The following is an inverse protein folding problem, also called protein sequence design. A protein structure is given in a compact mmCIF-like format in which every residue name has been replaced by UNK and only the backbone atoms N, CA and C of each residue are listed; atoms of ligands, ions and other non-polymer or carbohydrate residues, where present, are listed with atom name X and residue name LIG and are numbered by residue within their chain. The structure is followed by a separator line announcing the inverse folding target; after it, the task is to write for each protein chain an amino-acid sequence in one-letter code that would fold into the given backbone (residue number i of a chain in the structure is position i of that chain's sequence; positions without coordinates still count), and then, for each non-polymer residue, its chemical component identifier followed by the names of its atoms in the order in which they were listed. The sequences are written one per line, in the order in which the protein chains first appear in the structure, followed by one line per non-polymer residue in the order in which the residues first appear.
data_IF_325860973398
#
_entry.id   IF_325860973398
#
_cell.length_a   1.000
_cell.length_b   1.000
_cell.length_c   1.000
_cell.angle_alpha   90.00
_cell.angle_beta   90.00
_cell.angle_gamma   90.00
#
_symmetry.space_group_name_H-M   'P 1'
#
loop_
_entity.id
_entity.type
_entity.pdbx_description
1 polymer ?
#
# COMPACT_ATOMS: atom_id res chain seq x y z
N UNK A 1 -32.30 -5.01 37.27
CA UNK A 1 -33.49 -5.30 35.76
C UNK A 1 -33.34 -3.65 35.57
N UNK A 2 -32.26 -3.37 34.72
CA UNK A 2 -31.85 -2.40 33.86
C UNK A 2 -30.98 -2.44 32.42
N UNK A 3 -31.12 -3.54 31.62
CA UNK A 3 -30.23 -3.93 30.82
C UNK A 3 -31.23 -3.71 29.24
N UNK A 4 -32.32 -3.58 29.39
CA UNK A 4 -32.89 -4.01 28.05
C UNK A 4 -33.16 -2.95 27.15
N UNK A 5 -32.87 -1.63 27.38
CA UNK A 5 -33.44 -0.25 26.14
C UNK A 5 -31.95 -0.04 25.46
N UNK A 6 -30.82 -0.81 25.26
CA UNK A 6 -30.01 0.65 24.13
C UNK A 6 -29.77 0.28 23.22
N UNK A 7 -30.36 -1.68 23.06
CA UNK A 7 -29.91 -2.23 21.35
C UNK A 7 -30.59 -2.01 20.04
N UNK A 8 -32.27 -0.64 20.76
CA UNK A 8 -32.88 -0.74 19.83
C UNK A 8 -32.46 0.83 19.16
N UNK A 9 -31.78 1.88 20.12
CA UNK A 9 -31.42 2.66 19.27
C UNK A 9 -30.28 2.51 18.73
N UNK A 10 -29.39 2.06 19.02
CA UNK A 10 -27.74 1.40 18.19
C UNK A 10 -28.05 1.13 16.99
N UNK A 11 -28.78 -0.36 16.66
CA UNK A 11 -29.57 -0.59 15.59
C UNK A 11 -30.17 0.55 14.84
N UNK A 12 -30.87 1.24 15.22
CA UNK A 12 -31.49 2.55 14.59
C UNK A 12 -30.67 3.55 13.84
N UNK A 13 -29.47 3.86 14.59
CA UNK A 13 -28.83 4.67 13.99
C UNK A 13 -27.49 4.24 13.04
N UNK A 14 -27.74 3.36 13.16
CA UNK A 14 -26.47 2.11 12.05
C UNK A 14 -27.61 2.61 10.48
N UNK A 15 -28.85 2.00 10.77
CA UNK A 15 -29.39 1.70 9.85
C UNK A 15 -29.95 3.35 8.93
N UNK A 16 -29.42 4.16 9.33
CA UNK A 16 -30.00 5.90 9.53
C UNK A 16 -28.45 5.97 8.67
N UNK A 17 -27.18 5.90 9.43
CA UNK A 17 -26.12 5.94 8.53
C UNK A 17 -25.60 5.24 7.48
N UNK A 18 -26.29 4.08 7.34
CA UNK A 18 -25.96 3.40 6.01
C UNK A 18 -27.37 3.65 5.19
N UNK A 19 -28.01 3.67 4.95
CA UNK A 19 -29.35 5.07 4.36
C UNK A 19 -28.70 6.11 3.87
N UNK A 20 -28.06 6.90 4.41
CA UNK A 20 -27.23 7.99 4.41
C UNK A 20 -25.98 7.82 3.03
N UNK A 21 -25.15 6.93 3.64
CA UNK A 21 -24.30 6.19 2.70
C UNK A 21 -24.63 5.53 1.51
N UNK A 22 -25.53 5.43 1.41
CA UNK A 22 -26.64 4.73 -0.10
C UNK A 22 -26.88 5.98 -0.63
N UNK A 23 -27.00 6.44 -0.40
CA UNK A 23 -27.87 8.21 -1.05
C UNK A 23 -26.30 8.46 -1.79
N UNK A 24 -25.36 8.66 -0.86
CA UNK A 24 -24.50 9.68 -1.29
C UNK A 24 -23.85 8.88 -2.61
N UNK A 25 -23.41 7.16 -2.34
CA UNK A 25 -23.19 6.28 -2.95
C UNK A 25 -23.69 6.83 -4.36
N UNK A 26 -25.57 6.57 -4.41
CA UNK A 26 -26.34 6.72 -5.52
C UNK A 26 -26.10 8.14 -6.07
N UNK A 27 -26.03 9.32 -5.64
CA UNK A 27 -25.65 10.40 -6.25
C UNK A 27 -24.52 10.28 -6.78
N UNK A 28 -23.46 10.30 -6.37
CA UNK A 28 -22.05 9.81 -7.10
C UNK A 28 -22.31 8.97 -8.15
N UNK A 29 -22.58 8.16 -8.63
CA UNK A 29 -22.99 7.25 -9.17
C UNK A 29 -23.77 7.80 -10.22
N UNK A 30 -25.21 8.19 -10.10
CA UNK A 30 -26.06 9.24 -10.89
C UNK A 30 -25.19 10.76 -11.57
N UNK A 31 -23.82 10.89 -10.95
CA UNK A 31 -23.00 12.25 -11.50
C UNK A 31 -22.33 11.18 -12.46
N UNK A 32 -21.56 9.99 -12.26
CA UNK A 32 -20.80 9.51 -13.55
C UNK A 32 -21.78 9.02 -14.14
N UNK A 33 -23.04 8.89 -14.15
CA UNK A 33 -23.59 8.57 -15.51
C UNK A 33 -24.38 9.61 -16.43
N UNK A 34 -24.43 10.67 -15.50
CA UNK A 34 -24.65 12.20 -16.22
C UNK A 34 -23.43 12.48 -16.91
N UNK A 35 -22.02 12.26 -16.51
CA UNK A 35 -20.83 13.02 -17.43
C UNK A 35 -21.03 12.04 -18.60
N UNK A 36 -21.00 10.58 -18.47
CA UNK A 36 -21.18 9.62 -19.33
C UNK A 36 -22.01 9.84 -20.62
N UNK A 37 -23.07 10.55 -20.50
CA UNK A 37 -24.61 10.48 -21.52
C UNK A 37 -23.97 11.68 -22.62
N UNK A 38 -22.84 12.85 -22.58
CA UNK A 38 -22.59 13.68 -23.11
C UNK A 38 -21.47 13.25 -24.60
N UNK A 39 -21.20 12.13 -24.63
CA UNK A 39 -19.82 11.82 -25.95
C UNK A 39 -20.56 10.78 -26.59
N UNK A 40 -21.16 10.91 -27.61
CA UNK A 40 -20.96 9.79 -28.60
C UNK A 40 -19.44 10.13 -29.59
N UNK A 41 -18.22 9.78 -28.91
CA UNK A 41 -17.27 9.73 -29.78
C UNK A 41 -17.16 8.94 -30.94
N UNK A 42 -16.05 9.61 -32.40
CA UNK A 42 -16.16 8.90 -33.45
C UNK A 42 -15.91 7.29 -32.75
N UNK A 43 -15.89 5.93 -33.27
CA UNK A 43 -15.27 4.53 -33.03
C UNK A 43 -14.13 5.02 -33.19
N UNK A 44 -13.07 5.18 -32.09
CA UNK A 44 -11.46 4.53 -32.21
C UNK A 44 -10.56 3.14 -32.36
N UNK A 45 -10.17 3.07 -33.30
CA UNK A 45 -9.76 2.01 -33.67
C UNK A 45 -9.41 1.10 -32.07
N UNK A 46 -10.01 -0.60 -31.88
CA UNK A 46 -10.05 -0.69 -30.72
C UNK A 46 -8.59 -1.23 -29.93
N UNK A 47 -8.00 -0.57 -28.94
CA UNK A 47 -6.69 -0.76 -28.35
C UNK A 47 -6.76 -2.19 -28.20
N UNK A 48 -5.51 -3.32 -28.94
CA UNK A 48 -5.58 -4.36 -28.20
C UNK A 48 -5.02 -5.05 -26.69
N UNK A 49 -5.05 -3.34 -26.04
CA UNK A 49 -4.20 -4.00 -25.19
C UNK A 49 -3.13 -4.23 -24.24
N UNK A 50 -2.47 -4.32 -23.38
CA UNK A 50 -1.13 -4.71 -23.00
C UNK A 50 -1.20 -5.40 -21.76
N UNK A 51 0.13 -6.51 -22.20
CA UNK A 51 0.44 -7.36 -21.27
C UNK A 51 0.85 -6.84 -20.52
N UNK A 52 1.21 -7.78 -19.07
CA UNK A 52 2.46 -6.82 -18.09
C UNK A 52 2.85 -7.35 -16.88
N UNK A 53 4.20 -7.75 -16.46
CA UNK A 53 4.40 -8.86 -15.79
C UNK A 53 5.33 -8.10 -14.74
N UNK A 54 5.49 -8.81 -13.48
CA UNK A 54 6.94 -8.58 -12.79
C UNK A 54 6.72 -9.73 -12.06
N UNK A 55 8.32 -9.99 -11.68
CA UNK A 55 8.56 -11.37 -11.15
C UNK A 55 9.90 -11.07 -10.27
N UNK A 56 9.53 -11.35 -9.19
CA UNK A 56 10.60 -10.89 -7.98
C UNK A 56 11.55 -12.72 -7.37
N UNK A 57 12.47 -12.70 -7.66
CA UNK A 57 12.64 -13.50 -6.91
C UNK A 57 14.37 -13.36 -6.14
N UNK A 58 15.15 -14.07 -5.24
CA UNK A 58 16.02 -13.78 -4.61
C UNK A 58 16.84 -15.78 -4.40
N UNK A 59 17.92 -14.99 -3.84
CA UNK A 59 18.67 -16.01 -3.26
C UNK A 59 19.10 -15.28 -2.18
N UNK A 60 19.09 -15.98 -0.58
CA UNK A 60 19.30 -15.27 0.79
C UNK A 60 19.98 -16.24 1.55
N UNK A 61 21.08 -15.79 2.23
CA UNK A 61 21.67 -16.37 3.90
C UNK A 61 21.34 -15.56 4.93
N UNK A 62 20.56 -16.35 5.63
CA UNK A 62 20.48 -15.95 6.98
C UNK A 62 22.24 -16.01 8.03
N UNK A 63 22.77 -14.97 8.82
CA UNK A 63 23.39 -14.28 9.27
C UNK A 63 23.44 -14.75 10.79
N UNK A 64 22.41 -15.36 11.63
CA UNK A 64 21.88 -15.76 12.75
C UNK A 64 23.12 -16.88 13.55
N UNK A 65 23.31 -16.84 14.60
CA UNK A 65 23.66 -17.78 15.20
C UNK A 65 23.01 -19.33 15.60
N UNK A 66 23.39 -20.17 14.58
CA UNK A 66 22.01 -21.40 14.85
C UNK A 66 22.39 -22.26 13.34
N UNK A 67 21.28 -22.78 12.86
CA UNK A 67 21.16 -23.49 11.57
C UNK A 67 20.59 -22.21 10.84
N UNK A 68 21.48 -21.48 10.44
CA UNK A 68 21.25 -20.66 9.09
C UNK A 68 20.84 -21.29 7.81
N UNK A 69 19.42 -20.31 7.35
CA UNK A 69 18.45 -21.00 6.54
C UNK A 69 19.77 -20.32 5.18
N UNK A 70 19.40 -21.02 3.78
CA UNK A 70 20.43 -20.72 2.46
C UNK A 70 18.94 -21.20 1.74
N UNK A 71 18.61 -20.18 0.98
CA UNK A 71 17.60 -20.57 -0.21
C UNK A 71 17.10 -19.83 -1.42
N UNK A 72 17.00 -20.69 -2.33
CA UNK A 72 15.89 -19.70 -3.69
C UNK A 72 14.93 -19.11 -3.61
N UNK A 73 14.41 -18.25 -3.49
CA UNK A 73 12.76 -17.82 -3.56
C UNK A 73 12.57 -17.29 -4.51
N UNK A 74 11.32 -17.53 -5.27
CA UNK A 74 10.54 -16.17 -5.82
C UNK A 74 9.35 -16.15 -5.24
N UNK A 75 9.89 -14.56 -4.27
CA UNK A 75 9.15 -14.11 -3.43
C UNK A 75 7.65 -13.57 -3.61
N UNK A 76 7.39 -12.80 -5.13
CA UNK A 76 6.06 -12.66 -5.69
C UNK A 76 6.18 -12.88 -7.38
N UNK A 77 5.21 -13.03 -7.70
CA UNK A 77 5.24 -12.38 -9.40
C UNK A 77 3.62 -12.06 -9.56
N UNK A 78 3.49 -10.68 -10.39
CA UNK A 78 2.67 -10.32 -11.03
C UNK A 78 2.05 -10.25 -12.30
N UNK A 79 1.08 -10.70 -12.95
CA UNK A 79 0.48 -10.90 -14.68
C UNK A 79 -0.95 -9.94 -14.09
N UNK A 80 -0.34 -9.14 -15.36
CA UNK A 80 -1.76 -8.28 -15.65
C UNK A 80 -2.29 -7.91 -16.91
N UNK A 81 -3.53 -7.50 -17.52
CA UNK A 81 -3.51 -7.04 -18.39
C UNK A 81 -4.17 -5.84 -18.34
N UNK A 82 -4.25 -4.62 -19.34
CA UNK A 82 -5.10 -3.41 -19.44
C UNK A 82 -5.43 -3.25 -20.62
N UNK A 83 -6.71 -2.84 -20.63
CA UNK A 83 -7.01 -1.99 -22.25
C UNK A 83 -7.97 -0.78 -21.80
N UNK A 84 -7.30 0.52 -22.76
CA UNK A 84 -8.18 1.14 -23.22
C UNK A 84 -9.63 1.11 -23.32
N UNK A 85 -10.72 1.63 -23.06
CA UNK A 85 -12.19 1.45 -23.50
C UNK A 85 -12.80 2.90 -23.72
N UNK A 86 -12.72 3.34 -24.98
CA UNK A 86 -12.64 4.55 -25.22
C UNK A 86 -11.71 5.86 -25.28
N UNK A 87 -12.21 6.86 -25.04
CA UNK A 87 -11.40 7.65 -24.82
C UNK A 87 -10.89 8.09 -23.35
N UNK A 88 -11.91 7.64 -22.51
CA UNK A 88 -11.97 8.06 -20.89
C UNK A 88 -11.93 6.73 -20.16
N UNK A 89 -12.54 5.55 -20.74
CA UNK A 89 -11.83 4.48 -19.56
C UNK A 89 -11.06 3.81 -19.96
N UNK A 90 -10.50 3.04 -18.61
CA UNK A 90 -9.16 1.81 -18.96
C UNK A 90 -9.84 0.40 -17.89
N UNK A 91 -9.91 -0.82 -18.50
CA UNK A 91 -9.91 -1.44 -17.56
C UNK A 91 -8.85 -2.19 -16.98
N UNK A 92 -8.39 -2.65 -15.99
CA UNK A 92 -7.24 -3.48 -15.66
C UNK A 92 -7.91 -4.78 -14.74
N UNK A 93 -6.79 -5.88 -15.06
CA UNK A 93 -6.89 -7.38 -14.11
C UNK A 93 -5.63 -7.19 -13.78
N UNK A 94 -5.01 -7.39 -12.26
CA UNK A 94 -3.60 -7.83 -12.14
C UNK A 94 -3.56 -9.03 -11.33
N UNK A 95 -3.18 -9.84 -10.96
CA UNK A 95 -3.09 -11.02 -10.36
C UNK A 95 -2.14 -11.15 -9.42
N UNK A 96 -1.81 -11.22 -8.34
CA UNK A 96 -0.70 -11.56 -7.72
C UNK A 96 -0.64 -12.89 -7.34
N UNK A 97 0.49 -13.46 -7.34
CA UNK A 97 0.82 -15.05 -7.56
C UNK A 97 1.67 -15.17 -6.48
N UNK A 98 1.25 -15.54 -5.15
CA UNK A 98 1.87 -16.01 -4.40
C UNK A 98 2.92 -15.38 -3.46
N UNK A 99 3.01 -15.39 -2.44
CA UNK A 99 4.39 -15.38 -1.31
C UNK A 99 4.39 -16.28 -0.42
N UNK A 100 5.79 -16.86 -0.11
CA UNK A 100 6.01 -18.07 0.38
C UNK A 100 5.28 -17.61 1.93
N UNK A 101 4.95 -16.53 2.38
CA UNK A 101 4.45 -16.60 3.41
C UNK A 101 3.00 -16.31 3.14
N UNK A 102 2.12 -16.82 2.34
CA UNK A 102 0.88 -17.30 2.44
C UNK A 102 0.86 -18.49 2.86
N UNK A 103 0.10 -18.28 3.70
CA UNK A 103 -0.47 -19.67 4.13
C UNK A 103 -2.01 -20.63 3.95
N UNK A 104 -1.63 -21.36 3.59
CA UNK A 104 -3.15 -22.13 3.60
C UNK A 104 -3.07 -23.67 3.68
N UNK A 105 -4.01 -24.21 4.80
CA UNK A 105 -4.21 -25.47 5.05
C UNK A 105 -4.64 -26.61 3.87
N UNK A 106 -5.08 -26.27 3.06
CA UNK A 106 -5.84 -26.57 1.97
C UNK A 106 -4.24 -27.22 0.85
N UNK A 107 -3.08 -26.21 0.37
CA UNK A 107 -1.86 -26.23 -0.18
C UNK A 107 -0.90 -26.35 0.48
N UNK A 108 -0.27 -27.36 -0.54
CA UNK A 108 1.33 -27.85 -0.20
C UNK A 108 2.02 -27.05 -1.05
N UNK A 109 1.76 -26.36 -2.11
CA UNK A 109 2.64 -25.52 -3.09
C UNK A 109 2.85 -23.65 -2.63
N UNK A 110 1.53 -23.44 -1.42
CA UNK A 110 1.80 -21.74 -1.00
C UNK A 110 1.78 -21.00 -1.91
N UNK A 111 1.53 -21.35 -3.35
CA UNK A 111 1.49 -20.19 -4.35
C UNK A 111 0.29 -19.95 -4.83
N UNK A 112 -0.69 -19.12 -4.96
CA UNK A 112 -1.87 -19.01 -5.53
C UNK A 112 -1.82 -17.51 -5.91
N UNK A 113 -2.70 -17.99 -7.01
CA UNK A 113 -3.45 -16.51 -7.84
C UNK A 113 -4.44 -15.84 -7.49
N UNK A 114 -4.48 -14.46 -7.15
CA UNK A 114 -5.31 -13.77 -6.45
C UNK A 114 -5.72 -12.47 -6.98
N UNK A 115 -6.62 -11.63 -6.92
CA UNK A 115 -6.42 -10.59 -8.07
C UNK A 115 -5.89 -9.38 -7.20
N UNK A 116 -4.82 -8.62 -7.06
CA UNK A 116 -4.58 -7.43 -6.67
C UNK A 116 -5.13 -6.44 -7.18
N UNK A 117 -5.64 -6.37 -8.55
CA UNK A 117 -6.46 -5.23 -8.64
C UNK A 117 -7.33 -5.52 -10.22
N UNK A 118 -8.52 -5.51 -10.07
CA UNK A 118 -9.56 -5.55 -11.15
C UNK A 118 -10.62 -4.28 -10.93
N UNK A 119 -9.94 -3.45 -11.98
CA UNK A 119 -10.87 -2.01 -11.47
C UNK A 119 -11.42 -1.80 -13.50
N UNK A 120 -12.15 -0.72 -13.23
CA UNK A 120 -13.03 -0.20 -14.30
C UNK A 120 -12.34 1.73 -13.80
N UNK A 121 -11.20 2.28 -14.64
CA UNK A 121 -11.04 3.57 -14.47
C UNK A 121 -11.49 4.56 -15.32
N UNK A 122 -11.92 5.57 -14.91
CA UNK A 122 -12.81 6.59 -15.71
C UNK A 122 -11.19 7.86 -15.39
N UNK A 123 -11.08 8.39 -16.60
CA UNK A 123 -10.14 10.08 -16.61
C UNK A 123 -10.49 10.85 -17.63
N UNK A 124 -10.78 12.04 -17.40
CA UNK A 124 -11.72 12.99 -18.20
C UNK A 124 -10.76 14.12 -17.26
N UNK A 125 -10.06 15.05 -18.00
CA UNK A 125 -9.24 16.61 -17.68
C UNK A 125 -8.14 16.22 -16.27
N UNK A 126 -8.83 16.90 -15.65
CA UNK A 126 -7.86 16.70 -14.35
C UNK A 126 -8.51 15.34 -12.87
N UNK A 127 -9.74 14.98 -13.54
CA UNK A 127 -10.52 14.01 -12.01
C UNK A 127 -10.10 12.57 -13.30
N UNK A 128 -9.64 11.52 -12.44
CA UNK A 128 -9.38 10.58 -12.50
C UNK A 128 -10.33 9.51 -11.45
N UNK A 129 -11.32 8.76 -11.54
CA UNK A 129 -12.14 7.50 -11.12
C UNK A 129 -11.27 6.11 -11.21
N UNK A 130 -11.80 5.34 -9.92
CA UNK A 130 -11.18 4.20 -9.94
C UNK A 130 -12.51 3.17 -9.43
N UNK A 131 -12.81 2.59 -10.05
CA UNK A 131 -13.76 1.21 -8.97
C UNK A 131 -13.25 0.17 -9.17
N UNK A 132 -13.78 -1.01 -8.47
CA UNK A 132 -13.12 -2.48 -8.12
C UNK A 132 -11.97 -2.75 -6.82
N UNK A 133 -11.08 -3.35 -7.72
CA UNK A 133 -10.19 -4.36 -6.42
C UNK A 133 -9.12 -3.20 -7.05
N UNK A 134 -9.03 -1.39 -6.30
CA UNK A 134 -7.96 -0.88 -6.60
C UNK A 134 -6.78 -0.86 -5.54
N UNK A 135 -5.79 0.33 -5.79
CA UNK A 135 -4.11 0.20 -5.38
C UNK A 135 -4.86 2.02 -4.35
N UNK A 136 -4.42 1.20 -3.07
CA UNK A 136 -4.52 2.22 -2.50
C UNK A 136 -3.66 3.87 -2.18
N UNK A 137 -4.13 4.70 -2.04
CA UNK A 137 -3.20 6.05 -2.30
C UNK A 137 -2.31 6.27 -0.74
N UNK A 138 -2.69 5.30 0.27
CA UNK A 138 -1.93 5.76 1.58
C UNK A 138 0.07 5.69 1.28
N UNK A 139 -0.17 5.14 0.65
CA UNK A 139 1.59 4.84 0.58
C UNK A 139 1.94 4.18 -1.25
N UNK A 140 1.16 4.33 -2.25
CA UNK A 140 1.19 4.39 -3.59
C UNK A 140 2.93 5.21 -3.95
N UNK A 141 2.58 6.25 -3.54
CA UNK A 141 3.76 7.76 -3.61
C UNK A 141 4.85 7.10 -2.93
N UNK A 142 5.25 6.79 -2.03
CA UNK A 142 6.11 6.14 -1.28
C UNK A 142 6.94 4.99 -1.88
N UNK A 143 5.97 4.39 -2.21
CA UNK A 143 6.56 3.05 -2.52
C UNK A 143 7.87 3.23 -3.99
N UNK A 144 6.72 4.22 -4.98
CA UNK A 144 7.40 4.84 -6.73
C UNK A 144 8.73 5.42 -5.96
N UNK A 145 9.17 6.14 -4.60
CA UNK A 145 10.06 7.26 -4.24
C UNK A 145 10.91 6.16 -3.45
N UNK A 146 10.44 4.91 -3.00
CA UNK A 146 11.52 3.95 -2.50
C UNK A 146 12.12 3.57 -3.65
N UNK A 147 11.67 2.73 -4.77
CA UNK A 147 11.76 1.82 -6.01
C UNK A 147 12.41 0.67 -5.59
N UNK A 148 12.57 -0.13 -4.72
CA UNK A 148 12.91 -1.22 -3.93
C UNK A 148 11.62 -1.66 -3.54
N UNK A 149 10.91 -2.18 -4.14
CA UNK A 149 10.26 -2.97 -3.99
C UNK A 149 9.69 -4.95 -4.20
N UNK A 150 11.05 -5.13 -4.81
CA UNK A 150 11.58 -6.11 -4.87
C UNK A 150 12.15 -6.77 -3.82
N UNK A 151 12.49 -5.82 -3.10
CA UNK A 151 13.97 -5.83 -1.86
C UNK A 151 13.24 -5.90 -0.45
N UNK A 152 12.25 -4.93 -0.80
CA UNK A 152 11.18 -4.76 0.75
C UNK A 152 10.22 -3.85 0.55
N UNK A 153 8.88 -4.09 0.86
CA UNK A 153 7.74 -3.25 0.78
C UNK A 153 7.94 -1.83 1.40
N UNK A 154 7.34 -0.99 0.76
CA UNK A 154 7.70 0.44 1.47
C UNK A 154 7.13 0.28 3.05
N UNK A 155 7.42 1.54 4.09
CA UNK A 155 7.55 1.24 5.37
C UNK A 155 5.98 0.89 5.66
N UNK A 156 4.87 1.88 5.00
CA UNK A 156 3.44 1.38 5.45
C UNK A 156 2.84 0.14 5.39
N UNK A 157 3.22 -0.31 4.15
CA UNK A 157 3.35 -1.69 3.77
C UNK A 157 3.57 -2.93 4.38
N UNK A 158 4.81 -2.45 5.11
CA UNK A 158 5.76 -3.96 5.99
C UNK A 158 4.77 -4.01 7.05
N UNK A 159 4.81 -2.36 7.81
CA UNK A 159 4.19 -2.41 9.45
C UNK A 159 2.45 -2.45 9.07
N UNK A 160 1.84 -2.80 8.07
CA UNK A 160 0.28 -2.49 8.13
C UNK A 160 -0.26 -1.72 8.59
N UNK A 161 0.45 -0.61 8.42
CA UNK A 161 -0.63 0.85 8.44
C UNK A 161 -1.73 0.90 7.23
N UNK A 162 -1.57 -0.35 6.50
CA UNK A 162 -3.09 -0.30 5.58
C UNK A 162 -2.64 -1.25 4.59
N UNK A 163 -3.90 -1.62 3.87
CA UNK A 163 -3.72 -2.45 2.54
C UNK A 163 -3.46 -1.63 1.34
N UNK A 164 -2.59 -2.82 0.84
CA UNK A 164 -2.06 -1.86 -1.02
C UNK A 164 -2.90 -2.20 -1.76
N UNK A 165 -3.97 -2.71 -1.67
CA UNK A 165 -5.29 -2.47 -2.70
C UNK A 165 -6.13 -2.81 -1.86
N UNK A 166 -7.86 -2.51 -2.07
CA UNK A 166 -8.92 -2.74 -1.62
C UNK A 166 -9.96 -2.73 -2.57
N UNK A 167 -11.24 -3.29 -2.34
CA UNK A 167 -12.18 -3.31 -3.07
C UNK A 167 -12.86 -2.04 -2.81
N UNK A 168 -13.00 -1.21 -3.61
CA UNK A 168 -13.95 0.09 -3.35
C UNK A 168 -13.92 1.16 -4.37
N UNK A 169 -14.02 2.35 -4.33
CA UNK A 169 -13.78 3.81 -5.11
C UNK A 169 -12.69 4.53 -4.91
N UNK A 170 -11.72 5.25 -5.51
CA UNK A 170 -11.35 5.78 -5.60
C UNK A 170 -11.27 7.45 -6.37
N UNK A 171 -11.53 8.37 -6.25
CA UNK A 171 -11.51 9.55 -6.70
C UNK A 171 -10.30 10.49 -6.62
N UNK A 172 -9.62 10.48 -7.50
CA UNK A 172 -8.84 11.97 -7.75
C UNK A 172 -8.65 13.43 -8.41
N UNK A 173 -8.30 14.07 -8.14
CA UNK A 173 -8.65 15.29 -8.34
C UNK A 173 -7.35 16.21 -8.72
N UNK A 174 -6.53 16.68 -9.93
CA UNK A 174 -5.41 17.12 -9.89
C UNK A 174 -6.38 18.67 -10.06
N UNK A 175 -6.70 19.35 -8.93
CA UNK A 175 -6.96 21.17 -8.59
C UNK A 175 -5.96 21.49 -9.21
N UNK A 176 -4.35 21.76 -8.84
CA UNK A 176 -3.86 22.56 -9.64
C UNK A 176 -2.34 21.42 -10.43
N UNK A 177 -1.67 22.03 -11.16
CA UNK A 177 -0.22 21.78 -11.62
C UNK A 177 0.64 21.12 -10.32
N UNK A 178 0.30 21.55 -9.22
CA UNK A 178 1.58 21.67 -7.93
C UNK A 178 0.18 20.65 -6.28
N UNK A 179 -0.96 20.81 -6.65
CA UNK A 179 -1.60 20.27 -5.74
C UNK A 179 -2.76 19.20 -6.23
N UNK A 180 -2.84 17.79 -6.02
CA UNK A 180 -3.62 16.99 -6.12
C UNK A 180 -4.05 16.44 -4.88
N UNK A 181 -5.54 15.95 -4.72
CA UNK A 181 -6.53 15.99 -4.22
C UNK A 181 -7.11 14.20 -4.29
N UNK A 182 -7.22 13.58 -3.11
CA UNK A 182 -7.87 12.19 -3.75
C UNK A 182 -8.58 11.89 -2.34
N UNK A 183 -9.25 10.84 -2.52
CA UNK A 183 -10.62 10.40 -1.55
C UNK A 183 -10.81 9.28 -1.96
N UNK A 184 -10.93 8.35 -1.18
CA UNK A 184 -11.19 6.53 -1.16
C UNK A 184 -12.55 6.25 -0.51
N UNK A 185 -12.89 5.34 -0.54
CA UNK A 185 -13.41 4.76 0.04
C UNK A 185 -13.81 3.72 -0.26
N UNK A 186 -13.67 1.92 0.73
CA UNK A 186 -13.28 0.49 0.40
C UNK A 186 -13.46 0.00 1.76
N UNK A 187 -13.40 -1.13 1.38
CA UNK A 187 -14.02 -1.94 2.14
C UNK A 187 -13.81 -2.04 3.69
N UNK A 188 -12.16 -1.86 3.75
CA UNK A 188 -11.03 -2.41 5.14
C UNK A 188 -10.42 -3.08 4.84
N UNK A 189 -10.63 -4.63 4.71
CA UNK A 189 -10.18 -5.71 4.78
C UNK A 189 -8.85 -6.05 3.64
N UNK A 190 -8.91 -5.06 3.05
CA UNK A 190 -7.86 -5.79 1.97
C UNK A 190 -7.88 -6.47 0.68
N UNK A 191 -7.53 -6.49 -0.21
CA UNK A 191 -7.95 -7.23 -2.04
C UNK A 191 -7.85 -8.28 -1.43
N UNK A 192 -7.13 -9.58 -0.68
CA UNK A 192 -7.40 -10.79 -0.57
C UNK A 192 -8.39 -11.27 0.22
N UNK A 193 -9.01 -10.48 0.97
CA UNK A 193 -10.02 -10.82 1.85
C UNK A 193 -11.65 -10.39 1.38
N UNK A 194 -12.64 -10.73 1.78
CA UNK A 194 -13.99 -10.69 1.42
C UNK A 194 -14.28 -9.65 2.53
N UNK A 195 -15.56 -8.95 2.51
CA UNK A 195 -15.80 -8.26 3.31
C UNK A 195 -17.17 -8.87 4.18
N UNK A 196 -16.25 -9.08 5.90
CA UNK A 196 -16.22 -9.93 7.03
C UNK A 196 -18.48 -9.29 7.54
N UNK A 197 -17.96 -8.06 7.54
CA UNK A 197 -18.50 -7.18 8.40
C UNK A 197 -19.40 -5.88 7.44
N UNK A 198 -20.37 -4.98 8.16
CA UNK A 198 -20.98 -3.44 7.09
C UNK A 198 -19.62 -2.39 7.59
N UNK A 199 -18.66 -2.57 7.67
CA UNK A 199 -17.65 -1.19 7.86
C UNK A 199 -16.91 -1.08 6.88
N UNK A 200 -16.56 0.24 6.89
CA UNK A 200 -16.10 0.89 5.40
C UNK A 200 -14.81 1.81 5.53
N UNK A 201 -13.90 1.69 5.30
CA UNK A 201 -12.60 2.45 5.33
C UNK A 201 -12.39 4.04 4.36
N UNK A 202 -12.57 4.93 4.64
CA UNK A 202 -12.64 6.08 3.93
C UNK A 202 -11.32 6.99 4.08
N UNK A 203 -10.58 7.66 3.08
CA UNK A 203 -9.36 7.90 3.29
C UNK A 203 -9.37 9.08 2.60
N UNK A 204 -8.80 10.57 2.86
CA UNK A 204 -8.43 11.75 2.15
C UNK A 204 -6.55 11.80 1.97
N UNK A 205 -6.26 12.29 1.14
CA UNK A 205 -5.07 12.68 0.73
C UNK A 205 -4.80 14.04 0.17
N UNK A 206 -3.44 14.55 0.10
CA UNK A 206 -3.40 15.45 -0.04
C UNK A 206 -2.03 15.68 -0.90
N UNK A 207 -1.60 15.76 -1.81
CA UNK A 207 0.31 15.98 -2.47
C UNK A 207 0.48 17.32 -2.81
N UNK A 208 1.45 17.64 -2.38
CA UNK A 208 2.27 18.70 -3.12
C UNK A 208 3.62 18.70 -3.90
N UNK A 209 2.96 19.40 -5.06
CA UNK A 209 4.80 19.20 -6.10
C UNK A 209 5.14 20.61 -5.71
N UNK A 210 5.70 21.40 -4.63
CA UNK A 210 6.11 22.64 -4.75
C UNK A 210 7.07 23.10 -5.61
N UNK A 211 7.49 22.18 -6.62
CA UNK A 211 8.63 22.50 -7.46
C UNK A 211 10.09 22.03 -6.87
N UNK A 212 11.14 21.90 -7.64
CA UNK A 212 12.26 21.37 -7.07
C UNK A 212 12.30 20.04 -7.02
N UNK A 213 11.83 19.58 -7.51
CA UNK A 213 11.70 17.94 -7.69
C UNK A 213 10.89 17.20 -6.19
N UNK A 214 10.62 18.03 -5.67
CA UNK A 214 10.06 17.71 -4.07
C UNK A 214 8.36 17.27 -4.16
N UNK A 215 8.24 16.45 -3.00
CA UNK A 215 7.09 16.01 -2.45
C UNK A 215 6.25 16.20 -1.57
N UNK A 216 5.28 16.38 -1.10
CA UNK A 216 4.67 16.40 0.55
C UNK A 216 3.41 15.61 0.11
N UNK A 217 3.18 14.78 1.04
CA UNK A 217 1.87 13.96 0.83
C UNK A 217 1.07 13.98 2.36
N UNK A 218 0.46 14.20 2.64
CA UNK A 218 -0.70 13.96 3.41
C UNK A 218 -1.45 12.97 3.40
N UNK A 219 -1.87 12.16 4.46
CA UNK A 219 -2.92 11.59 3.91
C UNK A 219 -3.86 10.95 5.76
N UNK A 220 -4.73 10.85 5.76
CA UNK A 220 -5.77 10.38 6.70
C UNK A 220 -6.82 9.25 6.22
N UNK A 221 -6.96 8.13 6.90
CA UNK A 221 -8.15 7.32 6.92
C UNK A 221 -8.62 6.83 8.28
N UNK A 222 -9.66 6.63 8.09
CA UNK A 222 -11.12 6.09 9.21
C UNK A 222 -11.94 5.27 8.77
N UNK A 223 -12.10 4.41 9.75
CA UNK A 223 -13.04 3.13 9.79
C UNK A 223 -13.63 3.10 11.12
N UNK A 224 -15.00 2.59 11.21
CA UNK A 224 -15.44 2.27 12.48
C UNK A 224 -16.11 0.97 12.73
N UNK A 225 -16.16 0.42 13.80
CA UNK A 225 -16.82 -1.20 14.19
C UNK A 225 -17.63 -0.98 15.70
N UNK A 226 -16.64 -1.51 16.74
CA UNK A 226 -16.94 -1.25 18.13
C UNK A 226 -16.38 -0.21 18.34
N UNK A 227 -15.14 -0.11 18.11
CA UNK A 227 -14.28 1.23 18.31
C UNK A 227 -13.58 1.89 16.85
N UNK A 228 -13.38 3.26 16.58
CA UNK A 228 -12.75 4.13 15.99
C UNK A 228 -11.29 3.63 15.55
N UNK A 229 -11.00 2.92 14.04
CA UNK A 229 -9.25 3.06 13.75
C UNK A 229 -8.92 4.19 12.85
N UNK A 230 -7.98 4.70 12.90
CA UNK A 230 -7.92 5.51 12.21
C UNK A 230 -5.88 5.99 11.65
N UNK A 231 -5.81 6.35 10.61
CA UNK A 231 -3.75 6.42 10.36
C UNK A 231 -3.88 8.19 9.61
N UNK A 232 -3.12 8.37 10.04
CA UNK A 232 -2.29 9.86 9.84
C UNK A 232 -1.22 9.29 9.30
N UNK A 233 -0.64 10.05 8.13
CA UNK A 233 0.62 9.76 7.29
C UNK A 233 1.39 11.38 6.91
N UNK A 234 2.16 11.12 7.30
CA UNK A 234 3.29 12.35 6.54
C UNK A 234 4.40 11.80 5.67
N UNK A 235 4.38 11.92 3.98
CA UNK A 235 5.54 11.97 3.75
C UNK A 235 6.52 13.53 2.85
N UNK A 236 7.87 13.13 3.04
CA UNK A 236 8.18 14.03 2.18
C UNK A 236 9.38 13.54 0.91
N UNK A 237 9.26 13.58 -0.04
CA UNK A 237 10.23 13.05 -1.22
C UNK A 237 10.88 13.97 -2.01
N UNK A 238 12.21 13.64 -2.12
CA UNK A 238 12.66 14.25 -3.09
C UNK A 238 13.65 13.43 -4.35
N UNK A 239 13.67 13.84 -5.65
CA UNK A 239 13.78 13.13 -6.80
C UNK A 239 14.87 14.51 -7.56
N UNK A 240 15.99 13.85 -8.14
CA UNK A 240 16.81 14.05 -8.63
C UNK A 240 16.83 12.95 -10.02
N UNK A 241 16.28 13.02 -11.04
CA UNK A 241 16.52 12.24 -12.33
C UNK A 241 18.11 11.57 -12.80
N UNK A 242 18.39 10.32 -12.48
CA UNK A 242 19.37 9.68 -12.59
C UNK A 242 20.68 9.73 -11.86
N UNK A 243 20.08 10.70 -10.46
CA UNK A 243 21.72 11.39 -9.19
C UNK A 243 21.12 10.87 -8.53
N UNK A 244 19.86 11.26 -7.70
CA UNK A 244 19.30 11.45 -6.33
C UNK A 244 17.90 10.59 -5.79
N UNK A 245 17.54 10.20 -5.34
CA UNK A 245 15.98 9.87 -5.10
C UNK A 245 15.95 9.09 -3.25
N UNK A 246 15.42 10.03 -2.54
CA UNK A 246 15.25 10.32 -1.33
C UNK A 246 13.64 10.42 -0.46
N UNK A 247 13.70 9.89 0.38
CA UNK A 247 12.42 9.73 0.80
C UNK A 247 12.14 10.18 2.61
N UNK A 248 11.33 10.91 3.19
CA UNK A 248 11.05 10.25 4.71
C UNK A 248 9.54 10.23 4.88
N UNK A 249 9.25 9.27 5.86
CA UNK A 249 7.75 9.03 6.30
C UNK A 249 7.89 8.89 7.30
N UNK A 250 6.52 9.74 7.95
CA UNK A 250 6.24 8.92 9.70
C UNK A 250 4.35 8.69 9.32
N UNK A 251 4.20 7.51 10.28
CA UNK A 251 2.89 7.10 9.97
C UNK A 251 2.77 7.08 11.56
N UNK A 252 1.07 7.21 11.99
CA UNK A 252 0.25 7.25 13.24
C UNK A 252 -1.05 6.31 12.67
N UNK A 253 -1.15 5.19 13.46
CA UNK A 253 -2.54 4.55 13.90
C UNK A 253 -3.00 4.44 14.93
N UNK A 254 -4.08 5.01 15.15
CA UNK A 254 -4.89 5.31 16.70
C UNK A 254 -5.85 4.21 16.06
N UNK A 255 -5.81 3.73 17.87
CA UNK A 255 -6.63 1.95 18.04
C UNK A 255 -6.60 1.13 16.90
N UNK A 256 -5.68 0.54 16.88
CA UNK A 256 -5.00 -0.43 16.22
C UNK A 256 -5.94 -1.60 16.12
N UNK A 257 -6.22 -2.57 15.38
CA UNK A 257 -7.09 -3.48 15.16
C UNK A 257 -8.96 -3.16 16.26
N UNK A 258 -8.95 -1.88 16.12
CA UNK A 258 -10.24 -1.42 16.58
C UNK A 258 -10.38 -1.73 18.22
N UNK A 259 -8.97 -1.47 18.45
CA UNK A 259 -8.84 -1.49 20.02
C UNK A 259 -8.67 -0.42 20.58
N UNK A 260 -9.08 0.19 21.56
CA UNK A 260 -9.14 1.58 21.96
C UNK A 260 -8.02 1.56 22.95
N UNK A 261 -6.63 2.83 22.33
CA UNK A 261 -5.85 3.15 22.86
C UNK A 261 -4.49 1.87 22.80
N UNK A 262 -4.63 0.93 21.82
CA UNK A 262 -3.64 0.18 21.14
C UNK A 262 -3.21 1.58 20.00
N UNK A 263 -1.97 2.25 20.46
CA UNK A 263 -1.99 2.83 18.71
C UNK A 263 -0.34 1.96 18.70
N UNK A 264 0.39 2.62 17.31
CA UNK A 264 1.79 2.23 16.76
C UNK A 264 2.12 3.24 15.64
N UNK A 265 2.86 3.56 16.08
CA UNK A 265 3.58 4.35 15.37
C UNK A 265 4.92 4.53 14.45
N UNK A 266 5.55 5.12 13.88
CA UNK A 266 6.73 4.21 13.27
C UNK A 266 7.61 5.78 11.72
N UNK A 267 8.91 5.41 11.60
CA UNK A 267 9.04 6.27 11.30
C UNK A 267 10.04 5.47 9.66
N UNK A 268 10.10 6.10 8.35
CA UNK A 268 11.00 5.66 7.37
C UNK A 268 11.87 6.99 6.97
N UNK A 269 13.28 6.25 6.74
CA UNK A 269 14.17 7.08 5.84
C UNK A 269 14.86 6.37 5.27
N UNK A 270 14.59 7.03 3.48
CA UNK A 270 15.49 6.21 2.46
C UNK A 270 16.13 7.13 1.44
N UNK A 271 17.23 6.57 1.16
CA UNK A 271 17.88 7.27 -0.01
C UNK A 271 18.49 6.23 -1.11
N UNK A 272 18.67 6.78 -1.91
CA UNK A 272 19.28 5.84 -3.56
C UNK A 272 20.66 7.16 -4.33
N UNK A 273 21.68 6.92 -4.23
CA UNK A 273 22.44 7.29 -4.85
C UNK A 273 23.45 6.60 -6.26
N UNK A 274 22.62 7.23 -7.61
CA UNK A 274 23.20 6.75 -8.78
C UNK A 274 24.69 7.41 -9.05
N UNK A 275 25.78 6.44 -9.00
CA UNK A 275 27.33 6.42 -8.81
C UNK A 275 27.82 6.62 -10.11
N UNK A 276 26.96 6.35 -10.90
CA UNK A 276 27.55 5.49 -12.50
C UNK A 276 26.21 5.01 -12.92
N UNK A 277 25.59 5.24 -14.66
CA UNK A 277 25.00 4.79 -15.30
C UNK A 277 25.03 3.20 -14.81
N UNK A 278 23.18 3.17 -14.50
CA UNK A 278 22.95 1.66 -14.69
C UNK A 278 23.28 0.92 -13.03
N UNK A 279 23.96 1.99 -12.06
CA UNK A 279 24.62 1.08 -10.88
C UNK A 279 23.36 2.57 -9.98
N UNK A 280 23.27 2.14 -9.03
CA UNK A 280 23.35 2.82 -7.65
C UNK A 280 23.29 2.17 -6.43
N UNK A 281 23.98 2.69 -5.32
CA UNK A 281 23.72 2.60 -3.77
C UNK A 281 22.56 2.81 -3.27
N UNK A 282 21.84 2.33 -2.43
CA UNK A 282 20.71 2.63 -1.61
C UNK A 282 21.02 2.11 -0.14
N UNK A 283 20.24 2.80 0.78
CA UNK A 283 19.96 2.43 2.13
C UNK A 283 18.65 2.92 2.77
N UNK A 284 18.13 2.57 3.67
CA UNK A 284 16.88 2.61 4.11
C UNK A 284 17.29 2.41 5.73
N UNK A 285 16.59 3.24 6.70
CA UNK A 285 16.66 2.92 8.13
C UNK A 285 14.72 2.74 8.35
N UNK A 286 14.20 2.05 9.09
CA UNK A 286 12.56 2.01 9.54
C UNK A 286 12.79 2.16 10.94
N UNK A 287 11.71 2.80 11.38
CA UNK A 287 11.37 2.55 13.13
C UNK A 287 10.02 2.26 13.84
N UNK A 288 9.45 1.38 14.30
CA UNK A 288 8.39 0.80 14.60
C UNK A 288 8.19 0.61 16.15
N UNK A 289 7.08 1.33 16.73
CA UNK A 289 7.32 1.52 17.82
C UNK A 289 5.15 1.54 18.55
N UNK A 290 5.21 1.42 19.45
CA UNK A 290 3.78 1.67 19.73
C UNK A 290 3.56 1.70 21.22
N UNK A 291 2.66 2.18 21.68
CA UNK A 291 2.64 2.76 23.22
C UNK A 291 2.55 1.97 24.33
N UNK A 292 2.73 2.34 25.77
CA UNK A 292 2.37 2.01 27.04
C UNK A 292 1.37 2.00 27.51
N UNK A 293 0.25 1.29 27.60
CA UNK A 293 -1.13 1.22 27.87
C UNK A 293 -1.32 1.61 29.99
N UNK A 294 -2.06 2.24 29.71
CA UNK A 294 -2.18 2.90 31.03
C UNK A 294 -2.15 1.35 32.33
N UNK A 295 -0.89 1.64 32.97
CA UNK A 295 -0.85 0.50 34.31
C UNK A 295 0.26 -0.52 33.91
N UNK A 296 0.75 -0.57 32.64
CA UNK A 296 1.33 -1.17 31.96
C UNK A 296 3.09 -0.66 31.96
N UNK A 297 4.09 -1.34 31.65
CA UNK A 297 5.54 -0.90 32.00
C UNK A 297 6.16 -0.77 31.11
N UNK A 298 5.68 -2.01 29.51
CA UNK A 298 6.28 -2.16 28.50
C UNK A 298 5.36 -1.71 27.23
N UNK A 299 5.37 -1.84 25.84
CA UNK A 299 5.04 -1.53 24.80
C UNK A 299 4.02 -2.50 24.56
N UNK A 300 2.66 -2.01 24.02
CA UNK A 300 1.55 -3.46 23.87
C UNK A 300 2.00 -4.40 22.49
N UNK A 301 3.17 -3.23 21.60
CA UNK A 301 3.18 -4.66 20.19
C UNK A 301 4.32 -4.92 20.46
N UNK A 302 5.05 -5.15 22.13
CA UNK A 302 6.49 -5.33 21.87
C UNK A 302 7.31 -5.99 21.39
N UNK A 303 6.58 -7.32 20.72
CA UNK A 303 6.89 -8.17 19.90
C UNK A 303 7.42 -8.13 18.62
N UNK A 304 6.30 -6.94 18.22
CA UNK A 304 6.86 -6.48 16.71
C UNK A 304 7.74 -4.78 16.65
N UNK A 305 7.47 -4.25 17.74
CA UNK A 305 8.49 -3.49 17.81
C UNK A 305 9.73 -3.22 17.58
N UNK A 306 10.78 -2.42 16.76
CA UNK A 306 11.87 -2.88 16.69
C UNK A 306 12.71 -1.51 15.52
N UNK A 307 13.57 -1.68 15.36
CA UNK A 307 14.00 -0.75 13.70
C UNK A 307 14.70 -2.25 12.80
N UNK A 308 14.80 -1.48 11.61
CA UNK A 308 15.05 -2.28 10.35
C UNK A 308 16.24 -1.17 9.44
N UNK A 309 17.81 -2.46 9.09
CA UNK A 309 18.28 -1.53 8.32
C UNK A 309 18.61 -2.32 7.30
N UNK A 310 17.97 -1.66 5.65
CA UNK A 310 18.22 -2.28 4.62
C UNK A 310 19.66 -1.76 4.09
N UNK A 311 20.84 -1.96 3.34
CA UNK A 311 21.86 -1.41 2.58
C UNK A 311 22.14 -2.11 1.44
N UNK A 312 22.57 -1.70 0.27
CA UNK A 312 22.68 -2.21 -0.74
C UNK A 312 23.28 -1.60 -1.89
N UNK A 313 23.65 -2.50 -3.35
CA UNK A 313 24.17 -2.20 -4.29
C UNK A 313 23.04 -2.68 -5.19
N UNK A 314 22.31 -1.64 -6.62
CA UNK A 314 21.81 -2.33 -7.68
C UNK A 314 22.20 -2.30 -8.89
N UNK A 315 22.35 -2.81 -9.71
CA UNK A 315 22.64 -2.79 -10.98
C UNK A 315 21.46 -2.99 -11.77
N UNK A 316 20.93 -2.26 -12.61
CA UNK A 316 20.23 -2.18 -13.67
C UNK A 316 20.91 -2.64 -15.52
N UNK A 317 21.34 -3.62 -15.52
CA UNK A 317 21.53 -3.46 -17.22
C UNK A 317 21.13 -3.34 -18.35
N UNK A 318 19.83 -3.47 -18.00
CA UNK A 318 18.24 -2.46 -19.06
C UNK A 318 16.96 -2.44 -18.01
N UNK A 319 16.59 -1.32 -18.89
CA UNK A 319 14.94 -0.99 -17.73
C UNK A 319 14.31 -1.85 -17.21
N UNK A 320 13.94 -3.32 -17.84
CA UNK A 320 13.15 -4.41 -17.13
C UNK A 320 13.89 -5.38 -16.66
N UNK A 321 15.00 -5.46 -16.18
CA UNK A 321 16.26 -6.33 -15.22
C UNK A 321 16.69 -5.12 -14.78
N UNK A 322 16.60 -5.44 -12.87
CA UNK A 322 17.55 -5.22 -11.51
C UNK A 322 17.90 -6.39 -11.20
N UNK A 323 19.15 -6.06 -10.47
CA UNK A 323 19.48 -7.23 -9.73
C UNK A 323 20.74 -6.02 -8.30
N UNK A 324 20.62 -6.52 -7.31
CA UNK A 324 20.77 -6.23 -5.96
C UNK A 324 21.08 -6.57 -4.71
N UNK A 325 22.30 -6.42 -4.48
CA UNK A 325 22.95 -7.40 -3.52
C UNK A 325 22.79 -6.36 -2.06
N UNK A 326 22.08 -7.17 -1.41
CA UNK A 326 21.78 -6.37 0.06
C UNK A 326 21.93 -7.06 1.32
N UNK A 327 22.34 -6.58 2.44
CA UNK A 327 21.93 -6.55 3.69
C UNK A 327 21.06 -6.11 4.71
N UNK A 328 20.74 -6.67 5.11
CA UNK A 328 19.34 -6.35 6.00
C UNK A 328 19.56 -7.02 7.75
N UNK A 329 18.97 -6.23 8.33
CA UNK A 329 19.19 -6.01 9.82
C UNK A 329 17.74 -5.55 10.66
N UNK A 330 17.03 -6.71 11.30
CA UNK A 330 16.16 -6.50 11.76
C UNK A 330 16.47 -6.14 13.56
N UNK A 331 16.12 -5.33 14.36
CA UNK A 331 16.72 -5.14 15.95
C UNK A 331 15.45 -4.67 16.39
N UNK A 332 15.10 -6.08 17.14
CA UNK A 332 13.98 -5.90 18.01
C UNK A 332 13.99 -5.21 19.18
N UNK A 333 12.84 -4.25 19.39
CA UNK A 333 13.21 -3.85 20.93
C UNK A 333 12.64 -4.72 22.13
N UNK A 334 12.35 -5.80 22.20
CA UNK A 334 12.49 -7.00 23.32
C UNK A 334 14.00 -7.23 23.31
N UNK A 335 14.65 -7.24 25.11
CA UNK A 335 16.02 -7.62 25.05
C UNK A 335 16.14 -8.74 24.78
N UNK A 336 15.42 -9.92 24.92
CA UNK A 336 15.42 -11.22 25.14
C UNK A 336 15.05 -12.03 23.15
N UNK A 337 15.50 -10.72 22.70
CA UNK A 337 14.98 -11.31 21.20
C UNK A 337 16.07 -11.05 20.38
N UNK A 338 16.56 -11.54 19.25
CA UNK A 338 17.91 -11.81 18.42
C UNK A 338 17.84 -10.98 17.70
N UNK A 339 18.82 -10.25 16.71
CA UNK A 339 18.74 -9.74 15.41
C UNK A 339 18.25 -10.47 14.59
N UNK A 340 17.57 -10.29 13.44
CA UNK A 340 17.23 -11.28 12.16
C UNK A 340 18.20 -10.75 10.87
N UNK A 341 19.56 -11.03 10.66
CA UNK A 341 20.11 -10.67 9.70
C UNK A 341 20.38 -11.78 8.63
N UNK A 342 20.31 -11.16 7.56
CA UNK A 342 19.69 -11.85 6.49
C UNK A 342 20.86 -11.11 5.10
N UNK A 343 21.73 -11.76 4.26
CA UNK A 343 22.07 -10.74 2.77
C UNK A 343 21.41 -11.49 2.15
N UNK A 344 20.86 -10.72 0.92
CA UNK A 344 20.10 -11.21 -0.42
C UNK A 344 20.91 -11.06 -1.66
N UNK A 345 20.39 -11.80 -2.69
CA UNK A 345 20.96 -11.29 -3.65
C UNK A 345 19.44 -11.34 -4.67
N UNK A 346 18.72 -10.29 -4.85
CA UNK A 346 17.38 -10.07 -5.49
C UNK A 346 17.41 -9.47 -6.72
N UNK A 347 16.38 -10.43 -7.58
CA UNK A 347 16.28 -9.71 -9.03
C UNK A 347 15.10 -8.95 -8.83
N UNK A 348 14.53 -8.58 -9.68
CA UNK A 348 13.34 -8.16 -10.45
C UNK A 348 13.50 -8.02 -11.88
N UNK A 349 12.17 -8.85 -12.72
CA UNK A 349 12.14 -8.99 -14.08
C UNK A 349 10.47 -8.28 -14.13
N UNK A 350 10.55 -7.16 -15.22
CA UNK A 350 9.32 -6.66 -15.43
C UNK A 350 9.20 -6.88 -17.27
N UNK A 351 7.90 -7.17 -17.67
CA UNK A 351 7.77 -7.55 -19.05
C UNK A 351 6.19 -6.56 -19.59
#
# INVERSE_FOLDING_TARGET
MTILFLHPIQQQQTMVNNLLLLRYFAIGMLLLISLATISQEPEAKPDPGKVYGKIYSNFYTELNEGDNQTAFEIRRAYFGYERKLGSHFKANVKLDIGSPDDISEFSRIRRYAYFKNAYLAYQKDKLTSYFGIIDLMHFKIQEKYWAHRYIEKSFADAYRFGSSADLGWLIQYDWTDWISLDFTMSNGEGYSQLQTDNTFRSAVGVSLYPGYNLITRLYYDWSEKDDNQSTASLFLGYKLDHKFIGGVEYNYRFNDDYTADYNMYGYSAFASWFFIENWQVFGRYDKLSSNILDGENIPWNLADDGSKIIAGIEYSPISEVKLALDYQDWFPYANNAKNEQFIFLNVEVSF
#
